data_IF_742866656040
#
_entry.id   IF_742866656040
#
_cell.length_a   1.000
_cell.length_b   1.000
_cell.length_c   1.000
_cell.angle_alpha   90.00
_cell.angle_beta   90.00
_cell.angle_gamma   90.00
#
_symmetry.space_group_name_H-M   'P 1'
#
loop_
_entity.id
_entity.type
_entity.pdbx_description
1 polymer ?
#
# COMPACT_ATOMS: atom_id res chain seq x y z
N UNK A 1 -37.60 -1.73 -0.20
CA UNK A 1 -36.02 -2.45 -0.27
C UNK A 1 -35.14 -1.60 0.43
N UNK A 2 -34.73 -1.75 1.77
CA UNK A 2 -33.64 -1.30 2.67
C UNK A 2 -32.86 -1.53 2.09
N UNK A 3 -31.56 -0.30 1.38
CA UNK A 3 -30.16 -0.39 0.90
C UNK A 3 -29.58 -0.55 2.72
N UNK A 4 -28.47 -1.14 2.55
CA UNK A 4 -27.77 -1.66 3.47
C UNK A 4 -26.92 0.17 3.82
N UNK A 5 -27.48 0.24 5.21
CA UNK A 5 -26.94 1.78 5.74
C UNK A 5 -24.74 1.57 5.71
N UNK A 6 -24.59 1.46 4.46
CA UNK A 6 -22.82 1.65 4.70
C UNK A 6 -22.89 3.09 5.16
N UNK A 7 -22.34 2.80 6.25
CA UNK A 7 -21.30 4.14 7.26
C UNK A 7 -20.54 4.44 6.40
N UNK A 8 -20.48 5.56 5.93
CA UNK A 8 -19.26 6.20 4.69
C UNK A 8 -18.34 6.55 6.26
N UNK A 9 -17.24 6.01 5.68
CA UNK A 9 -16.16 6.17 6.46
C UNK A 9 -15.51 7.41 6.34
N UNK A 10 -14.79 7.76 7.16
CA UNK A 10 -14.71 9.71 7.69
C UNK A 10 -13.49 9.71 7.25
N UNK A 11 -12.36 10.34 6.60
CA UNK A 11 -10.94 10.70 6.69
C UNK A 11 -10.44 10.59 8.24
N UNK A 12 -10.87 10.88 9.21
CA UNK A 12 -10.78 10.62 10.39
C UNK A 12 -10.39 9.07 11.00
N UNK A 13 -11.40 8.79 10.50
CA UNK A 13 -11.23 7.07 11.03
C UNK A 13 -10.77 6.51 10.26
N UNK A 14 -10.14 6.83 8.74
CA UNK A 14 -10.12 5.94 8.21
C UNK A 14 -8.02 6.12 8.20
N UNK A 15 -7.81 7.35 8.69
CA UNK A 15 -6.12 7.88 9.19
C UNK A 15 -5.98 7.14 10.66
N UNK A 16 -7.25 6.64 11.44
CA UNK A 16 -7.62 6.07 12.48
C UNK A 16 -6.84 4.64 12.24
N UNK A 17 -7.44 4.14 11.42
CA UNK A 17 -7.26 2.69 11.14
C UNK A 17 -5.33 3.00 10.46
N UNK A 18 -5.21 3.72 9.57
CA UNK A 18 -3.99 3.56 8.78
C UNK A 18 -2.45 3.96 10.05
N UNK A 19 -2.46 4.47 10.86
CA UNK A 19 -1.89 5.14 11.60
C UNK A 19 -1.39 4.25 12.73
N UNK A 20 -2.08 2.82 12.91
CA UNK A 20 -1.70 1.64 13.80
C UNK A 20 -0.10 1.40 13.32
N UNK A 21 -0.14 1.49 11.53
CA UNK A 21 1.03 0.90 11.31
C UNK A 21 2.16 1.70 10.89
N UNK A 22 1.78 3.01 11.28
CA UNK A 22 3.35 3.64 11.65
C UNK A 22 4.31 3.38 12.14
N UNK A 23 5.14 3.55 11.88
CA UNK A 23 6.63 3.01 12.65
C UNK A 23 6.76 1.38 12.62
N UNK A 24 6.16 0.68 12.08
CA UNK A 24 6.08 -0.48 12.25
C UNK A 24 7.52 -1.05 10.91
N UNK A 25 8.20 -1.12 11.45
CA UNK A 25 9.46 -2.22 10.44
C UNK A 25 9.02 -3.07 9.83
N UNK A 26 8.23 -3.82 10.62
CA UNK A 26 7.88 -5.19 10.17
C UNK A 26 5.85 -4.78 10.22
N UNK A 27 5.50 -5.24 8.87
CA UNK A 27 4.29 -5.31 8.89
C UNK A 27 3.68 -6.53 9.54
N UNK A 28 1.89 -6.70 10.72
CA UNK A 28 1.77 -7.26 11.10
C UNK A 28 1.63 -8.23 10.43
N UNK A 29 0.82 -9.60 10.49
CA UNK A 29 -0.03 -10.79 10.30
C UNK A 29 -1.46 -10.05 10.54
N UNK A 30 -2.22 -9.54 9.77
CA UNK A 30 -3.62 -9.13 9.75
C UNK A 30 -4.79 -10.53 9.57
N UNK A 31 -5.58 -10.61 10.74
CA UNK A 31 -7.14 -11.71 10.33
C UNK A 31 -7.71 -10.70 8.96
N UNK A 32 -8.42 -11.89 8.56
CA UNK A 32 -9.26 -11.70 7.59
C UNK A 32 -9.94 -10.26 7.96
N UNK A 33 -10.64 -10.48 9.51
CA UNK A 33 -11.43 -10.00 9.47
C UNK A 33 -10.91 -8.04 9.51
N UNK A 34 -10.08 -8.53 9.73
CA UNK A 34 -8.72 -6.89 10.26
C UNK A 34 -8.29 -6.17 8.65
N UNK A 35 -8.11 -7.39 7.46
CA UNK A 35 -7.78 -6.86 6.45
C UNK A 35 -8.92 -5.92 5.77
N UNK A 36 -10.57 -6.07 5.88
CA UNK A 36 -11.50 -5.55 5.06
C UNK A 36 -11.06 -4.27 5.70
N UNK A 37 -11.81 -3.74 6.53
CA UNK A 37 -11.12 -2.53 6.96
C UNK A 37 -9.92 -1.54 6.80
N UNK A 38 -8.95 -2.47 6.94
CA UNK A 38 -7.64 -1.68 6.33
C UNK A 38 -7.77 -1.16 5.06
N UNK A 39 -8.23 -2.31 3.99
CA UNK A 39 -8.53 -2.76 2.67
C UNK A 39 -9.11 -0.86 2.30
N UNK A 40 -10.51 -0.76 3.23
CA UNK A 40 -11.25 0.03 3.14
C UNK A 40 -10.81 1.41 3.11
N UNK A 41 -10.06 1.50 4.45
CA UNK A 41 -9.22 2.84 4.66
C UNK A 41 -8.11 3.22 3.32
N UNK A 42 -7.69 2.66 3.65
CA UNK A 42 -6.32 2.79 2.30
C UNK A 42 -7.32 3.17 0.67
N UNK A 43 -8.09 2.36 0.47
CA UNK A 43 -8.32 2.97 -1.13
C UNK A 43 -9.36 4.59 -0.78
N UNK A 44 -9.83 4.24 0.19
CA UNK A 44 -10.89 6.15 0.68
C UNK A 44 -9.71 7.07 0.80
N UNK A 45 -8.32 6.74 1.32
CA UNK A 45 -7.37 7.87 2.03
C UNK A 45 -6.38 8.33 0.20
N UNK A 46 -6.46 6.75 -0.11
CA UNK A 46 -5.74 7.42 -1.32
C UNK A 46 -7.02 7.70 -2.35
N UNK A 47 -7.92 7.57 -2.54
CA UNK A 47 -9.17 8.52 -3.50
C UNK A 47 -8.95 10.39 -3.07
N UNK A 48 -8.60 10.22 -2.24
CA UNK A 48 -8.71 11.75 -1.84
C UNK A 48 -6.86 12.37 -2.25
N UNK A 49 -5.80 11.58 -3.09
CA UNK A 49 -4.85 12.18 -3.22
C UNK A 49 -4.44 11.94 -4.88
N UNK A 50 -3.87 12.77 -5.24
CA UNK A 50 -3.18 13.06 -6.53
C UNK A 50 -2.55 11.51 -7.49
N UNK A 51 -1.96 11.44 -6.23
CA UNK A 51 -1.13 9.93 -6.64
C UNK A 51 -0.26 9.29 -5.50
N UNK A 52 -0.12 7.88 -5.54
CA UNK A 52 0.87 7.30 -4.37
C UNK A 52 1.92 7.08 -5.15
N UNK A 53 3.09 6.49 -4.13
CA UNK A 53 4.38 6.06 -4.43
C UNK A 53 4.26 5.11 -3.82
N UNK A 54 4.88 3.71 -4.10
CA UNK A 54 4.73 2.63 -3.15
C UNK A 54 6.17 1.93 -3.13
N UNK A 55 6.49 2.17 -1.78
CA UNK A 55 7.59 1.02 -1.29
C UNK A 55 7.41 -0.10 -0.61
N UNK A 56 7.89 -1.33 -1.43
CA UNK A 56 7.28 -2.41 -0.98
C UNK A 56 8.93 -3.27 -0.62
N UNK A 57 9.32 -4.11 1.13
CA UNK A 57 10.16 -4.75 1.32
C UNK A 57 9.78 -6.33 1.20
N UNK A 58 10.09 -6.97 0.78
CA UNK A 58 9.60 -8.54 0.67
C UNK A 58 11.02 -9.88 0.76
N UNK A 59 11.02 -10.74 1.36
CA UNK A 59 12.00 -11.58 1.66
C UNK A 59 12.18 -12.53 0.44
N UNK A 60 10.91 -12.12 -0.66
CA UNK A 60 11.57 -12.65 -2.32
C UNK A 60 11.20 -12.08 -3.43
N UNK A 61 11.37 -11.88 -4.13
CA UNK A 61 11.01 -11.00 -5.43
C UNK A 61 9.29 -11.75 -6.11
N UNK A 62 8.99 -12.81 -5.75
CA UNK A 62 7.49 -13.77 -6.12
C UNK A 62 6.84 -12.92 -5.21
N UNK A 63 7.28 -12.41 -3.27
CA UNK A 63 6.35 -12.00 -2.62
C UNK A 63 6.19 -10.41 -2.96
N UNK A 64 7.19 -10.22 -3.19
CA UNK A 64 7.17 -8.39 -3.66
C UNK A 64 6.16 -8.00 -4.78
N UNK A 65 6.57 -8.78 -6.11
CA UNK A 65 5.91 -8.57 -7.46
C UNK A 65 4.39 -8.92 -6.90
N UNK A 66 3.93 -10.08 -6.33
CA UNK A 66 2.11 -10.23 -5.83
C UNK A 66 1.88 -8.85 -5.18
N UNK A 67 2.41 -8.52 -3.94
CA UNK A 67 2.11 -7.28 -3.27
C UNK A 67 2.06 -6.30 -4.25
N UNK A 68 3.28 -5.83 -5.46
CA UNK A 68 3.13 -4.53 -6.03
C UNK A 68 1.75 -4.73 -6.99
N UNK A 69 1.68 -6.01 -7.51
CA UNK A 69 0.40 -6.00 -8.26
C UNK A 69 -1.18 -5.92 -7.53
N UNK A 70 -1.18 -6.57 -6.90
CA UNK A 70 -2.22 -6.62 -5.62
C UNK A 70 -3.08 -4.89 -4.81
N UNK A 71 -1.60 -4.14 -4.74
CA UNK A 71 -1.70 -3.00 -4.26
C UNK A 71 -2.07 -2.32 -5.50
N UNK A 72 -1.16 -2.37 -6.31
CA UNK A 72 -1.07 -0.93 -7.58
C UNK A 72 -2.78 -1.64 -8.12
N UNK A 73 -3.25 -2.33 -8.54
CA UNK A 73 -4.78 -3.20 -8.89
C UNK A 73 -5.89 -2.22 -8.21
N UNK A 74 -5.67 -2.87 -7.14
CA UNK A 74 -6.90 -2.07 -5.85
C UNK A 74 -6.52 -0.26 -5.64
N UNK A 75 -5.79 0.21 -6.12
CA UNK A 75 -5.58 1.83 -6.11
C UNK A 75 -5.16 2.37 -7.63
N UNK A 76 -6.00 1.81 -8.61
CA UNK A 76 -6.34 2.02 -10.20
C UNK A 76 -5.18 1.96 -10.55
N UNK A 77 -3.64 1.54 -10.16
CA UNK A 77 -2.33 1.48 -11.35
C UNK A 77 -2.69 0.13 -12.28
N UNK A 78 -2.09 0.06 -13.55
CA UNK A 78 -1.33 -0.87 -13.90
C UNK A 78 0.17 -1.26 -13.69
N UNK A 79 0.04 -2.34 -13.05
CA UNK A 79 1.57 -2.96 -12.68
C UNK A 79 2.93 -3.03 -13.67
N UNK A 80 3.53 -2.95 -14.10
CA UNK A 80 4.49 -3.56 -15.24
C UNK A 80 4.65 -5.03 -14.73
N UNK A 81 4.80 -6.07 -15.78
CA UNK A 81 5.02 -7.28 -16.01
C UNK A 81 6.23 -8.29 -15.94
N UNK A 82 7.31 -7.33 -16.05
CA UNK A 82 8.54 -7.63 -16.66
C UNK A 82 10.01 -7.20 -16.26
N UNK A 83 9.31 -7.47 -14.11
CA UNK A 83 10.39 -6.70 -13.53
C UNK A 83 11.59 -7.88 -13.11
N UNK A 84 12.85 -7.79 -13.08
CA UNK A 84 13.72 -8.51 -12.86
C UNK A 84 13.38 -9.21 -11.47
N UNK A 85 14.10 -10.74 -11.09
CA UNK A 85 13.66 -11.39 -9.60
C UNK A 85 14.81 -11.96 -9.48
N UNK A 86 15.93 -10.84 -8.70
CA UNK A 86 16.51 -11.53 -8.28
C UNK A 86 16.52 -12.09 -7.06
N UNK A 87 17.60 -13.08 -6.46
CA UNK A 87 17.50 -14.33 -5.38
C UNK A 87 17.12 -13.32 -3.69
N UNK A 88 16.88 -13.74 -2.89
CA UNK A 88 16.56 -13.44 -2.23
C UNK A 88 15.69 -11.99 -1.29
N UNK A 89 15.94 -11.30 -0.52
CA UNK A 89 14.86 -9.99 -0.36
C UNK A 89 15.02 -8.84 -1.04
N UNK A 90 13.76 -8.19 -1.48
CA UNK A 90 14.07 -6.97 -2.66
C UNK A 90 13.38 -6.04 -2.07
N UNK A 91 13.45 -5.09 -2.83
CA UNK A 91 12.53 -3.87 -2.36
C UNK A 91 12.30 -3.24 -4.05
N UNK A 92 10.54 -2.73 -3.90
CA UNK A 92 10.58 -2.78 -5.01
C UNK A 92 10.02 -1.20 -4.96
N UNK A 93 10.11 -0.48 -5.87
CA UNK A 93 9.40 1.08 -5.87
C UNK A 93 8.25 1.12 -6.98
N UNK A 94 7.25 1.38 -7.04
CA UNK A 94 6.50 2.28 -8.04
C UNK A 94 6.17 3.64 -7.55
N UNK A 95 6.23 4.85 -8.49
CA UNK A 95 5.87 5.68 -8.16
C UNK A 95 4.56 6.32 -9.19
N UNK A 96 3.43 6.44 -8.85
CA UNK A 96 2.38 6.62 -9.71
C UNK A 96 2.43 7.85 -10.35
N UNK A 97 3.08 8.81 -10.32
CA UNK A 97 3.44 10.58 -10.83
C UNK A 97 4.14 10.27 -12.00
N UNK A 98 4.73 9.37 -12.06
CA UNK A 98 5.74 9.17 -13.29
C UNK A 98 6.41 7.84 -13.80
N UNK A 99 5.57 7.32 -13.21
CA UNK A 99 5.73 5.60 -13.45
C UNK A 99 6.62 5.22 -13.82
N UNK A 100 7.80 5.36 -12.93
CA UNK A 100 8.87 5.00 -12.14
C UNK A 100 8.53 3.62 -11.68
N UNK A 101 9.11 2.36 -12.05
CA UNK A 101 8.85 1.17 -11.25
C UNK A 101 10.16 0.04 -11.41
N UNK A 102 11.17 -0.34 -10.43
CA UNK A 102 11.99 -0.81 -10.00
C UNK A 102 12.27 -2.03 -9.12
N UNK A 103 12.58 -2.92 -9.07
CA UNK A 103 12.89 -3.85 -8.61
C UNK A 103 14.49 -3.62 -7.94
N UNK A 104 15.44 -4.04 -6.91
CA UNK A 104 16.81 -4.32 -6.45
C UNK A 104 16.60 -4.90 -5.17
N UNK A 105 17.62 -5.47 -5.28
CA UNK A 105 17.91 -6.70 -4.12
C UNK A 105 18.39 -5.66 -2.61
N UNK A 106 17.23 -5.87 -1.70
CA UNK A 106 17.37 -5.45 -0.46
C UNK A 106 18.34 -5.66 0.70
N UNK A 107 19.16 -5.23 1.45
CA UNK A 107 19.58 -5.81 2.56
C UNK A 107 19.33 -5.56 4.26
N UNK A 108 18.01 -4.42 3.94
CA UNK A 108 17.33 -4.04 5.31
C UNK A 108 16.38 -5.02 5.95
N UNK A 109 15.82 -4.59 7.31
CA UNK A 109 14.85 -5.21 8.08
C UNK A 109 13.35 -5.38 7.67
N UNK A 110 12.90 -4.21 7.28
CA UNK A 110 12.24 -3.64 7.01
C UNK A 110 11.11 -4.86 5.79
N UNK A 111 9.61 -5.11 6.38
CA UNK A 111 8.55 -5.97 5.60
C UNK A 111 7.62 -5.35 5.71
N UNK A 112 6.46 -5.37 4.68
CA UNK A 112 5.33 -4.85 4.01
C UNK A 112 5.46 -3.56 2.74
N UNK A 113 4.56 -2.79 3.06
CA UNK A 113 4.20 -1.92 1.79
C UNK A 113 4.41 -0.47 2.84
N UNK A 114 5.01 0.41 2.46
CA UNK A 114 4.63 1.74 2.45
C UNK A 114 3.86 2.56 1.24
N UNK A 115 3.16 3.31 1.50
CA UNK A 115 2.30 3.94 0.74
C UNK A 115 2.06 5.29 1.16
N UNK A 116 2.66 6.49 -0.09
CA UNK A 116 3.38 7.71 0.60
C UNK A 116 2.70 8.30 -0.82
N UNK A 117 1.53 8.96 -0.05
CA UNK A 117 0.00 9.45 -0.26
C UNK A 117 0.33 10.91 -0.93
N UNK A 118 -0.34 11.70 -1.61
CA UNK A 118 0.81 12.78 -2.48
C UNK A 118 -0.14 13.42 -2.92
N UNK A 119 -0.48 14.86 -2.42
CA UNK A 119 -1.70 15.93 -3.45
C UNK A 119 -0.60 17.39 -3.52
N UNK A 120 -1.30 17.89 -4.54
CA UNK A 120 -0.74 19.60 -5.02
C UNK A 120 -1.03 20.08 -4.58
N UNK A 121 -2.43 20.36 -4.06
CA UNK A 121 -2.90 21.55 -3.05
C UNK A 121 -2.85 21.31 -1.68
N UNK A 122 -2.68 22.17 -1.15
CA UNK A 122 -2.55 22.95 0.51
C UNK A 122 -3.56 22.20 1.13
N UNK A 123 -3.64 21.55 1.87
CA UNK A 123 -5.06 20.92 2.84
C UNK A 123 -4.82 19.62 1.96
N UNK A 124 -4.61 19.21 0.67
CA UNK A 124 -4.76 17.55 0.70
C UNK A 124 -3.76 16.90 0.76
N UNK A 125 -4.48 15.25 1.21
CA UNK A 125 -3.64 14.62 2.16
C UNK A 125 -1.81 14.14 1.32
N UNK A 126 -1.22 14.14 2.20
CA UNK A 126 0.22 14.57 2.13
C UNK A 126 1.04 13.76 2.85
N UNK A 127 0.56 12.46 3.72
CA UNK A 127 0.74 11.25 4.42
C UNK A 127 1.62 10.02 4.18
N UNK A 128 2.69 9.54 4.82
CA UNK A 128 2.86 7.89 4.61
C UNK A 128 2.39 7.23 5.07
N UNK A 129 1.75 5.95 4.81
CA UNK A 129 1.28 4.89 5.95
C UNK A 129 2.25 3.66 5.74
N UNK A 130 2.34 3.19 7.28
CA UNK A 130 2.68 1.22 6.61
C UNK A 130 3.95 1.49 7.83
N UNK A 131 4.72 0.31 7.87
CA UNK A 131 4.60 -0.95 6.74
C UNK A 131 3.23 -1.47 7.01
N UNK A 132 2.50 -1.50 5.62
CA UNK A 132 1.20 -2.31 5.64
C UNK A 132 1.80 -4.10 5.20
N UNK A 133 0.95 -4.71 5.65
CA UNK A 133 0.72 -6.69 5.10
C UNK A 133 1.40 -6.33 3.43
N UNK A 134 2.06 -7.31 3.34
CA UNK A 134 2.38 -7.56 2.04
C UNK A 134 0.88 -8.37 0.58
N UNK A 135 0.43 -9.11 1.68
CA UNK A 135 -0.69 -9.83 1.25
C UNK A 135 -1.95 -9.10 1.97
N UNK A 136 -2.08 -8.09 1.95
CA UNK A 136 -3.54 -6.92 2.12
C UNK A 136 -4.58 -7.35 1.36
N UNK A 137 -4.48 -7.17 0.22
CA UNK A 137 -5.33 -7.46 -1.19
C UNK A 137 -5.03 -8.84 -1.80
N UNK A 138 -4.44 -10.05 -0.97
CA UNK A 138 -4.88 -11.15 -1.80
C UNK A 138 -6.06 -11.64 -1.65
#
# INVERSE_FOLDING_TARGET
MSTPNHQQLSLPEAKKILNKFNCLDIAPILKPSEKIPTREALIFVTSLTDYQILGICADTAEEGILAMKTYSRALGYQPPTDLPQPEGPVYIKLNGKNGLCYLDSYSGHHRGVLVSCQSYQEGGVNEMYGHLPLDLFV
#
